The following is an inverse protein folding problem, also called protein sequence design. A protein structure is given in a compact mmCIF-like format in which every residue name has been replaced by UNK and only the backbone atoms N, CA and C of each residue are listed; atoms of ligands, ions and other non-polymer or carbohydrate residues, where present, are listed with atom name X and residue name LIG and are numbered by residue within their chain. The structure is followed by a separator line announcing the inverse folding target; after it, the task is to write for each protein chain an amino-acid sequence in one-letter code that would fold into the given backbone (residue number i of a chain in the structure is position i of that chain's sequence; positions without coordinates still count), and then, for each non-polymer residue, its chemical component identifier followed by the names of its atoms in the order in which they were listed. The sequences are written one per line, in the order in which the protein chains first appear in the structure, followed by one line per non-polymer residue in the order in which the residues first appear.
data_IF_522785281028
#
_entry.id   IF_522785281028
#
_cell.length_a   1.000
_cell.length_b   1.000
_cell.length_c   1.000
_cell.angle_alpha   90.00
_cell.angle_beta   90.00
_cell.angle_gamma   90.00
#
_symmetry.space_group_name_H-M   'P 1'
#
loop_
_entity.id
_entity.type
_entity.pdbx_description
1 polymer ?
#
# COMPACT_ATOMS: atom_id res chain seq x y z
N UNK A 1 8.48 -30.72 -5.15
CA UNK A 1 7.23 -29.27 -5.39
C UNK A 1 7.95 -28.61 -4.30
N UNK A 2 9.22 -27.67 -4.41
CA UNK A 2 9.84 -26.93 -3.88
C UNK A 2 10.21 -25.96 -4.73
N UNK A 3 9.95 -24.96 -5.90
CA UNK A 3 9.51 -24.17 -6.66
C UNK A 3 9.38 -22.91 -5.91
N UNK A 4 8.79 -23.04 -4.61
CA UNK A 4 8.42 -21.31 -4.31
C UNK A 4 8.73 -21.04 -2.67
N UNK A 5 9.93 -21.57 -2.45
CA UNK A 5 10.42 -21.02 -0.86
C UNK A 5 11.19 -19.70 -1.18
N UNK A 6 11.11 -19.07 -0.35
CA UNK A 6 12.09 -18.10 -0.21
C UNK A 6 13.35 -18.25 0.02
N UNK A 7 14.18 -17.98 -1.19
CA UNK A 7 16.13 -18.25 -0.64
C UNK A 7 16.03 -17.90 0.65
N UNK A 8 16.90 -18.34 1.64
CA UNK A 8 17.15 -17.95 2.64
C UNK A 8 17.57 -16.62 3.14
N UNK A 9 17.13 -15.71 3.42
CA UNK A 9 17.57 -14.14 3.56
C UNK A 9 16.45 -12.65 2.93
N UNK A 10 15.75 -13.84 1.78
CA UNK A 10 14.77 -13.03 1.18
C UNK A 10 13.44 -12.59 2.01
N UNK A 11 13.16 -11.28 2.18
CA UNK A 11 11.55 -11.05 3.06
C UNK A 11 10.54 -10.82 2.04
N UNK A 12 9.18 -11.69 2.33
CA UNK A 12 8.30 -11.96 1.47
C UNK A 12 6.98 -11.20 1.51
N UNK A 13 6.32 -10.88 1.10
CA UNK A 13 5.31 -9.87 1.56
C UNK A 13 3.96 -10.63 0.67
N UNK A 14 3.02 -10.88 0.47
CA UNK A 14 1.85 -10.74 -0.34
C UNK A 14 0.44 -10.15 0.40
N UNK A 15 -0.26 -10.39 -0.71
CA UNK A 15 -1.39 -9.17 -0.76
C UNK A 15 -2.95 -9.79 -1.33
N UNK A 16 -3.50 -9.46 -0.42
CA UNK A 16 -4.81 -10.44 -1.17
C UNK A 16 -6.10 -10.15 -0.41
N UNK A 17 -7.32 -10.46 -0.99
CA UNK A 17 -8.92 -10.46 -0.60
C UNK A 17 -9.78 -11.66 -0.45
N UNK A 18 -8.86 -12.72 -1.31
CA UNK A 18 -9.91 -14.00 -1.23
C UNK A 18 -9.51 -14.91 -0.30
N UNK A 19 -7.94 -15.21 -0.42
CA UNK A 19 -7.33 -16.25 0.57
C UNK A 19 -6.60 -17.09 0.29
N UNK A 20 -6.68 -16.94 -1.81
CA UNK A 20 -6.17 -17.64 -2.41
C UNK A 20 -4.91 -17.64 -3.35
N UNK A 21 -4.73 -15.97 -2.81
CA UNK A 21 -3.74 -15.41 -3.36
C UNK A 21 -2.45 -16.16 -3.19
N UNK A 22 -1.14 -15.73 -3.70
CA UNK A 22 0.37 -16.29 -3.47
C UNK A 22 0.71 -15.13 -1.98
N UNK A 23 0.81 -15.80 -1.16
CA UNK A 23 1.36 -15.56 0.21
C UNK A 23 0.46 -15.62 1.52
N UNK A 24 -1.20 -16.02 0.94
CA UNK A 24 -1.92 -16.39 1.74
C UNK A 24 -1.92 -17.46 2.63
N UNK A 25 -1.13 -18.58 2.29
CA UNK A 25 -0.53 -20.02 3.21
C UNK A 25 -0.67 -19.43 4.49
N UNK A 26 -0.03 -18.51 5.27
CA UNK A 26 0.50 -18.18 6.08
C UNK A 26 -0.87 -17.96 6.85
N UNK A 27 -2.10 -17.94 6.54
CA UNK A 27 -3.66 -17.31 6.94
C UNK A 27 -4.58 -18.52 6.83
N UNK A 28 -3.61 -19.77 6.35
CA UNK A 28 -4.42 -20.69 5.48
C UNK A 28 -5.40 -20.79 6.26
N UNK A 29 -5.49 -21.26 7.95
CA UNK A 29 -6.76 -21.75 8.82
C UNK A 29 -7.61 -20.98 8.60
N UNK A 30 -7.68 -19.33 9.00
CA UNK A 30 -8.10 -18.45 9.47
C UNK A 30 -8.88 -19.01 7.82
N UNK A 31 -8.09 -18.67 6.19
CA UNK A 31 -8.75 -18.87 5.32
C UNK A 31 -9.94 -20.16 5.41
N UNK A 32 -9.84 -21.21 5.56
CA UNK A 32 -10.59 -22.68 5.63
C UNK A 32 -11.91 -22.30 6.67
N UNK A 33 -11.61 -21.39 7.99
CA UNK A 33 -12.47 -21.10 8.41
C UNK A 33 -13.43 -19.99 8.09
N UNK A 34 -13.16 -19.21 7.91
CA UNK A 34 -13.84 -17.52 7.26
C UNK A 34 -14.21 -17.44 6.02
N UNK A 35 -13.55 -18.11 4.82
CA UNK A 35 -13.25 -17.95 3.78
C UNK A 35 -14.84 -19.33 3.23
N UNK A 36 -15.95 -18.77 1.71
CA UNK A 36 -16.32 -19.99 1.52
C UNK A 36 -15.53 -20.83 0.75
N UNK A 37 -15.53 -22.41 1.17
CA UNK A 37 -14.82 -23.14 0.24
C UNK A 37 -12.97 -23.30 0.92
N UNK A 38 -13.08 -22.46 1.48
CA UNK A 38 -11.73 -22.23 1.91
C UNK A 38 -10.65 -23.17 2.29
N UNK A 39 -11.34 -24.36 2.62
CA UNK A 39 -10.52 -25.60 2.71
C UNK A 39 -9.77 -26.19 1.19
N UNK A 40 -10.98 -26.04 0.41
CA UNK A 40 -10.33 -26.14 -1.75
C UNK A 40 -9.68 -25.21 -1.96
N UNK A 41 -9.98 -23.80 -1.87
CA UNK A 41 -9.23 -22.97 -2.42
C UNK A 41 -8.20 -22.00 -1.44
N UNK A 42 -8.10 -21.94 -0.53
CA UNK A 42 -6.55 -21.45 0.26
C UNK A 42 -5.60 -21.44 -0.23
N UNK A 43 -4.85 -20.79 -0.54
CA UNK A 43 -3.61 -20.91 -1.17
C UNK A 43 -2.47 -21.49 -0.36
N UNK A 44 -1.78 -22.04 -0.25
CA UNK A 44 -0.92 -22.99 0.68
C UNK A 44 0.50 -22.02 0.79
N UNK A 45 0.91 -21.72 -0.46
CA UNK A 45 1.98 -20.72 -0.59
C UNK A 45 2.02 -19.71 0.76
N UNK A 46 2.91 -19.67 1.74
CA UNK A 46 3.09 -18.53 2.87
C UNK A 46 3.89 -17.23 2.48
N UNK A 47 3.51 -16.35 2.56
CA UNK A 47 4.80 -15.20 2.65
C UNK A 47 5.40 -15.14 4.48
N UNK A 48 6.25 -14.31 4.54
CA UNK A 48 6.58 -13.61 5.92
C UNK A 48 5.52 -12.96 6.16
N UNK A 49 5.10 -11.88 5.63
CA UNK A 49 4.06 -10.66 5.76
C UNK A 49 2.59 -11.46 4.61
N UNK A 50 1.41 -11.62 5.91
CA UNK A 50 0.62 -11.58 4.48
C UNK A 50 -0.32 -10.10 5.08
N UNK A 51 -0.73 -9.18 4.17
CA UNK A 51 -1.65 -7.77 4.32
C UNK A 51 -3.03 -8.39 3.50
N UNK A 52 -4.14 -8.18 4.57
CA UNK A 52 -5.45 -9.05 3.98
C UNK A 52 -6.26 -7.39 3.34
N UNK A 53 -6.13 -7.13 2.72
CA UNK A 53 -7.55 -5.69 1.88
C UNK A 53 -8.83 -6.29 1.54
N UNK A 54 -9.71 -5.54 1.28
CA UNK A 54 -11.23 -5.69 0.47
C UNK A 54 -11.17 -5.73 -0.78
N UNK A 55 -9.77 -4.78 -1.36
CA UNK A 55 -9.57 -5.37 -3.14
C UNK A 55 -7.47 -5.26 -2.85
N UNK A 56 -7.02 -6.12 -3.66
CA UNK A 56 -5.71 -6.23 -3.30
C UNK A 56 -4.58 -5.04 -3.83
N UNK A 57 -5.51 -4.30 -4.56
CA UNK A 57 -4.90 -2.74 -5.46
C UNK A 57 -5.43 -2.17 -4.01
N UNK A 58 -6.22 -1.97 -3.63
CA UNK A 58 -5.87 -1.04 -1.98
C UNK A 58 -5.11 -1.67 -1.19
N UNK A 59 -5.11 -2.73 -0.61
CA UNK A 59 -3.33 -3.03 -0.25
C UNK A 59 -2.16 -2.55 -0.60
N UNK A 60 -1.83 -2.64 -1.74
CA UNK A 60 -0.74 -2.24 -2.23
C UNK A 60 -0.52 -0.86 -2.45
N UNK A 61 -1.96 0.20 -2.81
CA UNK A 61 -1.80 1.72 -2.36
C UNK A 61 -1.28 2.18 -0.95
N UNK A 62 -2.20 1.28 -0.04
CA UNK A 62 -1.95 0.97 1.57
C UNK A 62 -0.27 1.19 1.95
N UNK A 63 0.31 -0.79 1.12
CA UNK A 63 1.79 -0.09 1.41
C UNK A 63 2.34 0.72 0.99
N UNK A 64 2.51 1.35 -0.05
CA UNK A 64 2.95 2.16 -0.60
C UNK A 64 2.80 3.80 0.31
N UNK A 65 1.77 3.92 0.55
CA UNK A 65 1.52 4.77 1.38
C UNK A 65 2.38 4.83 2.83
N UNK A 66 2.64 4.01 3.12
CA UNK A 66 2.66 3.31 4.66
C UNK A 66 4.37 3.23 4.65
N UNK A 67 4.69 2.90 3.66
CA UNK A 67 6.51 2.92 2.97
C UNK A 67 6.56 4.43 2.93
N UNK A 68 6.10 5.20 2.41
CA UNK A 68 6.21 6.59 1.96
C UNK A 68 6.24 7.57 3.65
N UNK A 69 5.25 7.30 4.47
CA UNK A 69 5.37 7.44 5.92
C UNK A 69 6.66 7.29 6.25
N UNK A 70 6.92 6.08 6.28
CA UNK A 70 8.31 5.70 7.23
C UNK A 70 9.23 6.33 7.05
N UNK A 71 9.40 6.44 5.26
CA UNK A 71 10.38 7.03 4.57
C UNK A 71 10.77 8.39 4.90
N UNK A 72 9.38 9.22 5.00
CA UNK A 72 9.59 10.74 5.63
C UNK A 72 9.99 10.99 6.94
N UNK A 73 9.48 9.90 7.98
CA UNK A 73 9.70 9.84 9.46
C UNK A 73 11.58 9.65 9.46
N UNK A 74 12.01 8.25 8.77
CA UNK A 74 13.38 7.91 8.56
C UNK A 74 14.59 9.47 7.99
N UNK A 75 13.82 9.72 6.76
CA UNK A 75 14.65 10.97 6.60
C UNK A 75 14.74 12.34 6.82
N UNK A 76 14.54 12.42 7.94
CA UNK A 76 15.14 12.81 8.94
C UNK A 76 16.50 12.70 9.80
N UNK A 77 17.07 11.48 9.40
CA UNK A 77 18.30 10.73 9.38
C UNK A 77 18.85 9.70 8.52
N UNK A 78 18.69 10.21 6.64
CA UNK A 78 19.48 9.46 6.30
C UNK A 78 19.40 9.73 4.76
N UNK A 79 20.34 9.94 4.06
CA UNK A 79 20.52 10.26 2.30
C UNK A 79 20.00 9.63 1.50
N UNK A 80 18.85 9.21 1.59
CA UNK A 80 17.96 7.85 0.43
C UNK A 80 16.83 8.90 0.43
N UNK A 81 16.85 10.18 0.71
CA UNK A 81 15.84 11.28 0.43
C UNK A 81 16.14 12.54 -0.78
N UNK A 82 17.77 12.27 -0.87
CA UNK A 82 18.83 13.10 -1.79
C UNK A 82 17.75 13.08 -3.54
N UNK A 83 17.56 11.79 -3.80
CA UNK A 83 16.40 12.08 -5.09
C UNK A 83 15.18 12.26 -4.95
N UNK A 84 14.61 13.06 -4.06
CA UNK A 84 13.02 13.47 -3.90
C UNK A 84 13.52 15.13 -3.33
N UNK A 85 14.53 15.73 -3.14
CA UNK A 85 14.89 17.27 -3.58
C UNK A 85 13.81 17.71 -2.26
N UNK A 86 13.46 19.29 -3.21
CA UNK A 86 12.82 20.23 -1.82
C UNK A 86 11.81 19.46 -1.66
N UNK A 87 10.79 18.41 -2.03
CA UNK A 87 9.76 18.02 -1.66
C UNK A 87 10.12 17.11 -0.04
N UNK A 88 10.83 17.16 0.45
CA UNK A 88 11.57 16.65 1.88
C UNK A 88 11.05 17.06 3.13
N UNK A 89 10.41 18.58 2.87
CA UNK A 89 9.62 19.67 4.22
C UNK A 89 8.29 19.53 3.51
N UNK A 90 7.68 19.08 2.33
CA UNK A 90 6.19 19.37 2.12
C UNK A 90 5.55 17.96 2.24
N UNK A 91 5.24 17.49 2.89
CA UNK A 91 4.28 16.60 3.09
C UNK A 91 3.30 16.27 1.67
N UNK A 92 2.47 17.37 1.19
CA UNK A 92 1.59 17.19 -0.10
C UNK A 92 2.59 17.13 -1.21
N UNK A 93 3.87 17.10 -1.54
CA UNK A 93 4.54 17.15 -2.46
C UNK A 93 5.76 15.95 -2.48
N UNK A 94 5.46 15.50 -1.21
CA UNK A 94 6.57 14.16 -0.42
C UNK A 94 5.47 12.91 -1.07
N UNK A 95 4.50 12.83 -0.59
CA UNK A 95 3.00 11.54 -1.08
C UNK A 95 2.97 12.12 -2.78
N UNK A 96 2.96 13.05 -3.24
CA UNK A 96 2.81 13.03 -4.53
C UNK A 96 4.06 12.83 -5.65
N UNK A 97 4.74 12.83 -5.09
CA UNK A 97 6.28 12.46 -5.53
C UNK A 97 6.54 11.15 -5.57
N UNK A 98 6.18 10.29 -4.22
CA UNK A 98 6.70 9.16 -3.82
C UNK A 98 4.97 7.85 -3.96
N UNK A 99 4.27 8.18 -4.27
CA UNK A 99 2.77 7.46 -4.30
C UNK A 99 2.25 7.86 -5.69
N UNK A 100 2.28 9.00 -6.15
CA UNK A 100 1.52 9.96 -7.25
C UNK A 100 0.35 10.09 -6.71
N UNK A 101 -0.64 10.56 -7.82
CA UNK A 101 -2.04 10.71 -7.90
C UNK A 101 -2.94 9.96 -8.18
N UNK A 102 -4.18 10.47 -8.40
CA UNK A 102 -5.43 9.38 -9.02
C UNK A 102 -5.26 9.23 -9.95
N UNK A 103 -4.66 10.07 -11.21
CA UNK A 103 -3.99 10.20 -12.61
C UNK A 103 -3.31 8.82 -12.84
N UNK A 104 -2.43 8.69 -11.87
CA UNK A 104 -1.45 7.16 -12.30
C UNK A 104 -2.05 6.26 -11.78
N UNK A 105 -3.01 5.81 -10.83
CA UNK A 105 -4.05 5.17 -10.42
C UNK A 105 -4.92 4.43 -11.45
N UNK A 106 -5.48 5.60 -11.98
CA UNK A 106 -6.79 4.99 -13.20
C UNK A 106 -5.43 4.74 -14.22
N UNK A 107 -4.87 5.98 -14.69
CA UNK A 107 -3.98 5.19 -16.17
C UNK A 107 -3.16 4.15 -16.32
N UNK A 108 -2.62 3.11 -14.83
CA UNK A 108 -2.90 1.59 -14.74
C UNK A 108 -3.96 1.10 -15.24
N UNK A 109 -4.97 1.18 -14.26
CA UNK A 109 -6.24 0.51 -14.18
C UNK A 109 -6.82 0.21 -16.45
N UNK A 110 -6.83 1.91 -16.81
CA UNK A 110 -7.17 2.06 -18.22
C UNK A 110 -6.26 0.70 -18.77
N UNK A 111 -4.95 1.02 -18.50
CA UNK A 111 -3.90 0.41 -19.75
C UNK A 111 -4.19 -1.05 -19.05
N UNK A 112 -4.35 -1.86 -17.98
CA UNK A 112 -4.86 -2.55 -18.43
C UNK A 112 -6.49 -3.67 -18.60
N UNK A 113 -7.15 -2.77 -18.84
CA UNK A 113 -8.55 -2.72 -19.69
C UNK A 113 -8.35 -2.80 -21.24
N UNK A 114 -6.94 -1.68 -21.63
CA UNK A 114 -6.85 -1.80 -23.12
C UNK A 114 -5.72 -2.49 -23.74
N UNK A 115 -5.04 -3.73 -22.39
CA UNK A 115 -4.35 -4.69 -22.42
C UNK A 115 -5.01 -6.19 -22.58
N UNK A 116 -6.65 -6.12 -22.43
CA UNK A 116 -8.03 -6.86 -22.56
C UNK A 116 -8.00 -7.65 -20.73
N UNK A 117 -7.40 -6.87 -19.73
CA UNK A 117 -7.56 -7.26 -18.49
C UNK A 117 -9.02 -6.70 -18.28
N UNK A 118 -10.10 -8.04 -17.73
CA UNK A 118 -11.30 -7.46 -17.21
C UNK A 118 -11.62 -7.23 -15.89
N UNK A 119 -12.76 -6.63 -15.34
CA UNK A 119 -13.09 -6.71 -13.93
C UNK A 119 -13.17 -8.09 -13.44
N UNK A 120 -12.43 -8.86 -12.55
CA UNK A 120 -12.44 -9.96 -12.37
C UNK A 120 -14.00 -10.85 -11.44
N UNK A 121 -15.15 -9.92 -11.18
CA UNK A 121 -16.26 -9.71 -10.38
C UNK A 121 -17.68 -9.88 -11.67
N UNK A 122 -17.41 -8.84 -12.10
CA UNK A 122 -18.45 -8.07 -13.20
C UNK A 122 -18.09 -8.72 -14.35
N UNK A 123 -16.93 -9.02 -14.74
CA UNK A 123 -16.42 -8.88 -16.25
C UNK A 123 -16.48 -8.02 -17.21
N UNK A 124 -16.71 -6.69 -16.61
CA UNK A 124 -16.43 -5.60 -17.53
C UNK A 124 -15.25 -4.86 -18.01
N UNK A 125 -15.45 -4.30 -19.07
CA UNK A 125 -14.39 -3.42 -19.18
C UNK A 125 -14.73 -2.09 -18.90
N UNK A 126 -14.22 -0.90 -18.21
CA UNK A 126 -14.43 0.31 -18.26
C UNK A 126 -13.81 0.72 -16.57
N UNK A 127 -12.73 -0.23 -16.21
CA UNK A 127 -11.72 0.67 -15.33
C UNK A 127 -12.71 0.10 -13.91
N UNK A 128 -13.67 -0.49 -13.53
CA UNK A 128 -13.96 -1.52 -12.40
C UNK A 128 -12.82 -2.48 -12.13
N UNK A 129 -12.59 -3.01 -10.80
CA UNK A 129 -12.18 -3.71 -10.32
C UNK A 129 -12.52 -4.10 -9.12
N UNK A 130 -12.37 -5.59 -8.96
CA UNK A 130 -13.22 -6.44 -7.89
C UNK A 130 -15.15 -5.88 -8.33
N UNK A 131 -16.11 -5.47 -9.01
CA UNK A 131 -16.78 -4.90 -9.33
C UNK A 131 -17.15 -3.58 -8.72
N UNK A 132 -16.35 -3.15 -7.79
CA UNK A 132 -16.35 -1.71 -7.81
C UNK A 132 -15.48 -0.43 -8.90
N UNK A 133 -16.75 0.23 -9.10
CA UNK A 133 -16.21 1.54 -10.14
C UNK A 133 -15.03 2.28 -9.88
N UNK A 134 -14.78 2.39 -11.05
CA UNK A 134 -13.57 3.49 -11.35
C UNK A 134 -13.27 4.57 -10.47
N UNK A 135 -14.59 5.45 -10.08
CA UNK A 135 -14.69 6.17 -9.18
C UNK A 135 -14.37 5.74 -8.03
N UNK A 136 -14.62 4.89 -6.98
CA UNK A 136 -14.75 4.19 -5.75
C UNK A 136 -13.07 3.73 -5.70
N UNK A 137 -12.40 3.48 -7.01
CA UNK A 137 -11.19 3.21 -6.81
C UNK A 137 -10.30 4.35 -6.67
N UNK A 138 -10.83 5.46 -7.85
CA UNK A 138 -9.75 6.55 -7.40
C UNK A 138 -10.04 7.45 -5.91
N UNK A 139 -11.32 7.08 -5.60
CA UNK A 139 -11.82 8.01 -4.60
C UNK A 139 -11.07 7.27 -3.07
N UNK A 140 -10.93 5.89 -2.86
CA UNK A 140 -9.78 5.31 -2.13
C UNK A 140 -8.38 5.28 -1.94
N UNK A 141 -7.70 5.36 -3.40
CA UNK A 141 -6.56 5.91 -3.65
C UNK A 141 -6.23 7.43 -2.90
N UNK A 142 -6.98 8.36 -3.14
CA UNK A 142 -7.34 10.06 -3.10
C UNK A 142 -7.02 9.41 -1.10
N UNK A 143 -8.23 9.08 -0.66
CA UNK A 143 -8.28 8.99 0.83
C UNK A 143 -7.11 8.76 1.88
N UNK A 144 -6.59 7.30 1.01
CA UNK A 144 -4.91 7.12 1.16
C UNK A 144 -4.09 7.89 1.40
N UNK A 145 -3.90 8.91 0.25
CA UNK A 145 -2.89 9.52 0.34
C UNK A 145 -2.98 10.87 1.29
N UNK A 146 -4.63 11.43 1.62
CA UNK A 146 -4.93 12.14 2.41
C UNK A 146 -4.58 11.69 3.91
N UNK A 147 -4.37 10.88 4.17
CA UNK A 147 -4.39 10.00 5.74
C UNK A 147 -2.76 10.22 5.59
N UNK A 148 -2.35 9.88 4.62
CA UNK A 148 -0.25 9.86 4.62
C UNK A 148 -0.21 11.49 4.79
N UNK A 149 -0.73 12.26 4.01
CA UNK A 149 -0.31 13.30 4.17
C UNK A 149 -0.58 14.30 5.68
N UNK A 150 -1.72 13.68 5.90
CA UNK A 150 -1.96 14.24 7.65
C UNK A 150 -1.04 14.27 8.52
N UNK A 151 -0.82 12.39 8.48
CA UNK A 151 0.22 11.92 9.67
C UNK A 151 1.79 12.42 9.23
N UNK A 152 2.37 12.45 8.11
CA UNK A 152 3.15 13.09 7.58
C UNK A 152 3.03 14.59 8.63
N UNK A 153 2.61 15.87 8.16
CA UNK A 153 1.96 17.04 8.64
C UNK A 153 1.73 17.03 10.18
N UNK A 154 1.30 16.02 10.98
CA UNK A 154 1.29 15.83 12.55
C UNK A 154 2.68 15.52 12.71
N UNK A 155 3.21 14.95 12.40
CA UNK A 155 4.97 14.26 12.75
C UNK A 155 5.91 15.44 12.54
N UNK A 156 6.16 16.05 11.28
CA UNK A 156 6.43 17.44 11.59
C UNK A 156 5.97 18.53 12.47
N UNK A 157 4.97 18.85 12.75
CA UNK A 157 4.31 19.51 13.91
C UNK A 157 4.69 19.29 15.40
N UNK A 158 4.66 18.27 15.47
CA UNK A 158 5.09 17.39 16.39
C UNK A 158 7.20 17.46 16.86
N UNK A 159 7.65 17.45 15.87
CA UNK A 159 8.73 17.68 16.28
C UNK A 159 9.75 19.06 16.41
N UNK A 160 8.94 19.75 15.02
CA UNK A 160 8.99 21.66 15.41
C UNK A 160 8.55 21.99 16.63
N UNK A 161 7.69 21.38 17.58
CA UNK A 161 7.07 21.79 18.71
C UNK A 161 8.27 20.89 19.74
N UNK A 162 8.80 20.01 19.52
CA UNK A 162 9.63 19.37 20.78
C UNK A 162 10.94 19.77 20.65
N UNK A 163 11.53 20.72 19.57
CA UNK A 163 12.87 21.64 18.97
C UNK A 163 12.59 23.18 19.84
N UNK A 164 11.38 23.39 20.00
CA UNK A 164 11.18 24.55 19.93
C UNK A 164 10.96 24.56 21.76
N UNK A 165 10.25 23.84 22.53
CA UNK A 165 11.05 23.37 23.99
C UNK A 165 12.24 23.07 24.75
N UNK A 166 12.75 22.67 23.09
CA UNK A 166 14.21 21.75 24.10
C UNK A 166 15.21 23.08 23.62
N UNK A 167 14.64 24.73 23.02
CA UNK A 167 15.20 26.23 23.52
C UNK A 167 14.86 26.71 24.34
N UNK A 168 13.67 26.94 24.91
CA UNK A 168 13.39 27.32 26.04
C UNK A 168 13.99 26.83 27.15
N UNK A 169 14.62 25.74 27.57
CA UNK A 169 14.92 25.19 28.33
C UNK A 169 16.43 24.72 28.87
N UNK A 170 17.39 26.53 28.25
CA UNK A 170 18.47 26.57 28.15
C UNK A 170 18.64 27.15 29.68
N UNK A 171 20.04 27.21 30.31
CA UNK A 171 20.07 27.41 31.75
C UNK A 171 19.94 28.79 32.04
#
# INVERSE_FOLDING_TARGET
NRLLMPSAGLRSVGIGDGGNELGMGSLYAEVCRAVPNGEKIGCVVAADDALVASVSNWGGYALSCAIALLSWDAGNSSSTIDSLGAAANDPGAFVDAAVGDSSVAKDVIMAANDGGFLDGISGAAGGSVDGMPLEKQLEIFEQLRLITRDAMASSARGAASAAAASIEGGP
#
